data_IF_079510945183
#
_entry.id   IF_079510945183
#
_cell.length_a   1.000
_cell.length_b   1.000
_cell.length_c   1.000
_cell.angle_alpha   90.00
_cell.angle_beta   90.00
_cell.angle_gamma   90.00
#
_symmetry.space_group_name_H-M   'P 1'
#
loop_
_entity.id
_entity.type
_entity.pdbx_description
1 polymer ?
#
# COMPACT_ATOMS: atom_id res chain seq x y z
N UNK A 1 -13.42 6.03 -15.51
CA UNK A 1 -12.48 5.89 -16.86
C UNK A 1 -12.25 4.85 -17.59
N UNK A 2 -11.59 4.13 -17.17
CA UNK A 2 -11.84 2.54 -17.65
C UNK A 2 -12.66 1.66 -18.10
N UNK A 3 -13.88 1.92 -17.47
CA UNK A 3 -15.03 1.41 -17.91
C UNK A 3 -16.00 2.17 -19.61
N UNK A 4 -15.42 3.35 -19.66
CA UNK A 4 -15.88 4.42 -20.16
C UNK A 4 -14.51 4.10 -21.52
N UNK A 5 -13.38 3.57 -21.35
CA UNK A 5 -12.75 3.81 -22.30
C UNK A 5 -12.74 1.91 -22.83
N UNK A 6 -13.37 1.22 -22.24
CA UNK A 6 -14.15 -0.05 -22.31
C UNK A 6 -15.33 0.45 -23.61
N UNK A 7 -15.88 0.74 -22.73
CA UNK A 7 -17.50 0.87 -23.84
C UNK A 7 -17.01 1.46 -24.98
N UNK A 8 -16.18 2.89 -25.07
CA UNK A 8 -15.84 3.12 -26.40
C UNK A 8 -15.19 1.89 -27.73
N UNK A 9 -14.48 0.92 -26.98
CA UNK A 9 -13.83 0.05 -27.63
C UNK A 9 -14.52 -1.04 -28.01
N UNK A 10 -14.97 -1.20 -27.30
CA UNK A 10 -16.79 -2.39 -27.70
C UNK A 10 -17.40 -1.51 -28.96
N UNK A 11 -17.80 -0.15 -28.51
CA UNK A 11 -18.76 0.34 -29.97
C UNK A 11 -17.99 0.42 -30.90
N UNK A 12 -16.08 0.65 -30.79
CA UNK A 12 -15.59 0.48 -31.93
C UNK A 12 -15.52 -1.00 -32.69
N UNK A 13 -15.16 -1.96 -32.02
CA UNK A 13 -15.39 -3.29 -32.18
C UNK A 13 -16.65 -3.34 -32.84
N UNK A 14 -17.83 -2.87 -32.41
CA UNK A 14 -19.21 -3.23 -33.67
C UNK A 14 -19.59 -2.73 -34.70
N UNK A 15 -18.73 -1.36 -34.48
CA UNK A 15 -18.83 -0.60 -35.81
C UNK A 15 -18.04 -1.27 -37.36
N UNK A 16 -16.74 -1.84 -36.83
CA UNK A 16 -15.84 -2.87 -37.16
C UNK A 16 -16.67 -4.16 -37.71
N UNK A 17 -17.16 -4.45 -37.31
CA UNK A 17 -18.36 -5.75 -37.78
C UNK A 17 -19.56 -5.03 -38.45
N UNK A 18 -20.15 -4.31 -38.51
CA UNK A 18 -20.81 -3.72 -39.56
C UNK A 18 -20.11 -3.38 -40.59
N UNK A 19 -18.81 -2.82 -40.83
CA UNK A 19 -18.18 -2.55 -41.71
C UNK A 19 -17.97 -3.73 -42.62
N UNK A 20 -17.67 -5.09 -42.10
CA UNK A 20 -17.63 -5.91 -42.57
C UNK A 20 -18.90 -6.00 -43.86
N UNK A 21 -20.01 -5.77 -43.48
CA UNK A 21 -21.45 -5.99 -44.22
C UNK A 21 -21.50 -5.07 -44.90
N UNK A 22 -21.30 -3.75 -44.70
CA UNK A 22 -21.59 -2.46 -44.98
C UNK A 22 -21.09 -1.27 -44.92
N UNK A 23 -20.14 -0.56 -46.08
CA UNK A 23 -19.36 0.11 -45.91
C UNK A 23 -19.18 1.47 -45.23
N UNK A 24 -18.99 1.67 -43.96
CA UNK A 24 -19.23 3.21 -43.20
C UNK A 24 -18.65 4.23 -44.28
N UNK A 25 -18.85 5.35 -44.03
CA UNK A 25 -18.76 6.51 -44.31
C UNK A 25 -17.19 6.90 -43.52
N UNK A 26 -16.30 7.08 -44.10
CA UNK A 26 -14.77 7.35 -43.68
C UNK A 26 -14.78 8.32 -42.72
N UNK A 27 -16.15 9.18 -42.32
CA UNK A 27 -16.31 10.29 -41.19
C UNK A 27 -16.45 9.79 -39.94
N UNK A 28 -17.34 8.33 -39.93
CA UNK A 28 -17.62 8.12 -38.96
C UNK A 28 -16.78 6.22 -38.14
N UNK A 29 -15.82 5.91 -39.27
CA UNK A 29 -14.04 5.18 -38.78
C UNK A 29 -13.45 6.33 -38.40
N UNK A 30 -12.97 7.60 -39.29
CA UNK A 30 -12.11 7.94 -38.38
C UNK A 30 -12.68 8.92 -37.23
N UNK A 31 -14.01 9.00 -37.25
CA UNK A 31 -14.50 9.81 -35.47
C UNK A 31 -14.07 8.43 -34.44
N UNK A 32 -14.30 7.66 -34.68
CA UNK A 32 -14.22 6.01 -33.55
C UNK A 32 -13.00 5.80 -33.60
N UNK A 33 -11.92 5.88 -34.46
CA UNK A 33 -10.73 5.96 -33.93
C UNK A 33 -9.96 7.06 -33.12
N UNK A 34 -10.38 8.12 -33.86
CA UNK A 34 -10.25 9.83 -32.51
C UNK A 34 -10.66 9.27 -31.17
N UNK A 35 -12.12 9.08 -31.06
CA UNK A 35 -12.83 8.71 -30.21
C UNK A 35 -11.87 7.67 -28.90
N UNK A 36 -11.23 6.46 -29.54
CA UNK A 36 -10.64 5.61 -28.77
C UNK A 36 -8.90 6.26 -28.63
N UNK A 37 -8.39 6.69 -29.32
CA UNK A 37 -7.45 7.74 -29.12
C UNK A 37 -7.54 8.50 -28.14
N UNK A 38 -8.53 9.32 -27.98
CA UNK A 38 -9.05 10.32 -26.52
C UNK A 38 -9.28 9.48 -25.61
N UNK A 39 -10.39 8.33 -25.47
CA UNK A 39 -10.31 7.64 -24.32
C UNK A 39 -9.30 6.87 -23.97
N UNK A 40 -8.58 6.65 -24.42
CA UNK A 40 -6.93 5.79 -23.48
C UNK A 40 -5.83 6.71 -23.35
N UNK A 41 -6.10 7.92 -23.82
CA UNK A 41 -5.26 9.46 -22.98
C UNK A 41 -5.52 9.47 -22.48
N UNK A 42 -7.12 9.86 -21.92
CA UNK A 42 -7.42 10.15 -20.48
C UNK A 42 -7.60 8.94 -19.84
N UNK A 43 -7.91 7.66 -20.16
CA UNK A 43 -7.59 6.46 -18.74
C UNK A 43 -5.71 6.54 -18.36
N UNK A 44 -5.04 7.00 -19.35
CA UNK A 44 -3.30 6.98 -18.98
C UNK A 44 -3.28 8.01 -17.76
N UNK A 45 -3.81 9.30 -18.13
CA UNK A 45 -4.17 10.43 -17.19
C UNK A 45 -4.91 10.00 -16.23
N UNK A 46 -5.56 9.39 -15.70
CA UNK A 46 -6.50 8.81 -14.73
C UNK A 46 -5.62 8.12 -14.33
N UNK A 47 -4.48 6.67 -14.64
CA UNK A 47 -3.83 6.10 -13.87
C UNK A 47 -3.09 6.56 -13.15
N UNK A 48 -2.31 7.39 -13.77
CA UNK A 48 -1.34 8.40 -13.51
C UNK A 48 -1.39 9.07 -11.90
N UNK A 49 -2.96 9.75 -12.35
CA UNK A 49 -3.48 10.49 -11.26
C UNK A 49 -3.65 9.41 -9.89
N UNK A 50 -4.43 8.24 -10.25
CA UNK A 50 -4.37 7.36 -9.15
C UNK A 50 -3.24 6.84 -8.44
N UNK A 51 -2.49 6.80 -9.16
CA UNK A 51 -1.14 5.77 -8.77
C UNK A 51 -0.45 6.96 -7.47
N UNK A 52 -0.28 8.48 -8.14
CA UNK A 52 0.32 9.21 -7.06
C UNK A 52 -0.67 9.87 -5.71
N UNK A 53 -1.93 9.41 -6.14
CA UNK A 53 -2.60 9.78 -5.07
C UNK A 53 -2.65 8.17 -3.96
N UNK A 54 -2.82 6.87 -4.39
CA UNK A 54 -2.29 6.24 -3.74
C UNK A 54 -1.26 5.69 -2.93
N UNK A 55 -0.12 6.19 -3.58
CA UNK A 55 0.91 6.20 -3.03
C UNK A 55 1.27 7.59 -2.28
N UNK A 56 0.92 8.63 -2.45
CA UNK A 56 1.08 9.70 -1.62
C UNK A 56 -0.11 9.35 -0.30
N UNK A 57 -1.08 8.61 0.04
CA UNK A 57 -1.78 7.86 0.69
C UNK A 57 -1.18 6.75 1.65
N UNK A 58 -0.37 6.19 0.86
CA UNK A 58 0.52 5.22 1.19
C UNK A 58 1.39 5.53 2.37
N UNK A 59 2.44 6.75 1.50
CA UNK A 59 3.39 7.75 2.75
C UNK A 59 2.47 8.14 3.93
N UNK A 60 1.53 8.70 3.79
CA UNK A 60 1.10 9.52 4.73
C UNK A 60 0.84 8.28 6.16
N UNK A 61 0.25 7.05 5.25
CA UNK A 61 -0.40 6.28 6.13
C UNK A 61 0.81 5.52 6.85
N UNK A 62 2.00 5.51 6.67
CA UNK A 62 3.12 4.23 7.05
C UNK A 62 3.56 5.61 7.75
N UNK A 63 3.99 7.05 7.34
CA UNK A 63 4.52 7.95 8.55
C UNK A 63 3.80 7.88 9.77
N UNK A 64 2.01 7.69 9.83
CA UNK A 64 1.49 7.49 10.79
C UNK A 64 1.62 6.37 11.67
N UNK A 65 1.75 5.46 11.49
CA UNK A 65 1.76 4.12 11.94
C UNK A 65 3.61 4.09 12.61
N UNK A 66 4.65 4.24 11.79
CA UNK A 66 5.69 4.28 12.44
C UNK A 66 5.96 4.86 13.43
N UNK A 67 5.36 6.33 13.67
CA UNK A 67 5.38 7.61 14.26
C UNK A 67 4.55 7.18 15.52
N UNK A 68 3.56 6.26 15.44
CA UNK A 68 2.37 5.95 17.05
C UNK A 68 3.24 4.53 17.36
N UNK A 69 4.59 3.98 16.64
CA UNK A 69 5.10 3.02 17.32
C UNK A 69 6.40 3.08 17.74
N UNK A 70 6.43 4.66 17.37
CA UNK A 70 7.59 5.40 18.45
C UNK A 70 9.03 5.14 17.62
N UNK A 71 9.13 4.68 16.17
CA UNK A 71 10.12 4.35 15.22
C UNK A 71 10.20 4.97 14.38
N UNK A 72 11.19 5.50 13.13
CA UNK A 72 11.06 5.90 11.97
C UNK A 72 10.73 4.92 10.92
N UNK A 73 10.40 5.37 9.97
CA UNK A 73 10.03 4.45 9.11
C UNK A 73 11.58 3.79 8.21
N UNK A 74 11.79 2.49 8.21
CA UNK A 74 12.28 2.42 7.29
C UNK A 74 13.18 2.75 5.74
N UNK A 75 12.19 2.90 5.52
CA UNK A 75 12.06 3.72 3.76
C UNK A 75 11.90 5.06 3.66
N UNK A 76 12.82 5.67 2.58
CA UNK A 76 12.73 6.65 2.50
C UNK A 76 11.55 7.01 1.44
N UNK A 77 10.79 8.59 2.05
CA UNK A 77 9.60 9.09 1.00
C UNK A 77 10.45 8.73 -0.08
N UNK A 78 11.23 9.00 -0.71
CA UNK A 78 11.99 8.79 -2.40
C UNK A 78 12.03 7.34 -2.60
N UNK A 79 11.46 6.38 -1.90
CA UNK A 79 12.04 4.95 -2.13
C UNK A 79 10.56 4.54 -2.59
N UNK A 80 9.79 4.93 -1.34
CA UNK A 80 8.31 4.56 -1.93
C UNK A 80 7.77 5.70 -2.87
N UNK A 81 8.43 6.72 -3.13
CA UNK A 81 7.82 7.07 -4.84
C UNK A 81 8.33 6.67 -6.03
N UNK A 82 9.49 6.60 -5.94
CA UNK A 82 10.34 5.73 -7.15
C UNK A 82 9.38 4.21 -7.09
N UNK A 83 9.32 3.37 -6.11
CA UNK A 83 9.44 2.04 -6.02
C UNK A 83 7.86 1.70 -6.26
N UNK A 84 6.47 2.86 -6.05
CA UNK A 84 5.30 2.90 -7.00
C UNK A 84 4.84 3.60 -8.01
N UNK A 85 5.61 4.33 -8.68
CA UNK A 85 5.78 5.65 -10.08
C UNK A 85 6.89 4.54 -10.89
N UNK A 86 7.93 4.25 -10.66
CA UNK A 86 8.78 3.72 -11.97
C UNK A 86 7.76 2.25 -12.64
N UNK A 87 7.55 2.20 -13.67
CA UNK A 87 6.18 1.08 -13.83
C UNK A 87 7.08 -0.55 -14.04
N UNK A 88 8.43 -0.46 -13.93
CA UNK A 88 9.07 -1.80 -13.88
C UNK A 88 9.12 -2.59 -11.92
N UNK A 89 9.68 -1.38 -11.31
CA UNK A 89 10.08 -1.16 -9.80
C UNK A 89 8.55 -1.70 -9.38
N UNK A 90 7.37 -0.54 -9.52
CA UNK A 90 6.10 -0.71 -9.15
C UNK A 90 5.54 -2.53 -8.85
N UNK A 91 5.80 -3.34 -10.18
CA UNK A 91 4.95 -4.39 -9.76
C UNK A 91 5.73 -5.36 -8.54
N UNK A 92 7.04 -4.90 -8.51
CA UNK A 92 7.67 -5.94 -7.24
C UNK A 92 7.38 -4.97 -5.66
N UNK A 93 7.81 -3.51 -6.12
CA UNK A 93 7.63 -3.26 -4.75
C UNK A 93 6.47 -1.96 -4.16
N UNK A 94 5.70 -2.19 -4.80
CA UNK A 94 4.28 -1.96 -4.69
C UNK A 94 4.16 -2.33 -3.67
N UNK A 95 3.33 -3.94 -3.56
CA UNK A 95 3.09 -5.03 -2.98
C UNK A 95 3.85 -5.57 -1.70
N UNK A 96 5.23 -5.45 -1.52
CA UNK A 96 5.98 -5.48 -0.39
C UNK A 96 5.46 -3.91 0.64
N UNK A 97 5.53 -2.67 0.13
CA UNK A 97 5.63 -1.60 1.10
C UNK A 97 4.16 -1.65 0.94
N UNK A 98 3.04 -2.56 0.79
CA UNK A 98 1.67 -2.35 1.01
C UNK A 98 1.81 -3.89 2.60
N UNK A 99 2.71 -5.19 2.08
CA UNK A 99 2.90 -6.40 2.66
C UNK A 99 3.79 -5.54 4.39
N UNK A 100 4.42 -5.08 4.39
CA UNK A 100 5.33 -4.26 5.07
C UNK A 100 4.48 -3.30 6.29
N UNK A 101 3.61 -2.35 5.92
CA UNK A 101 2.83 -1.65 6.53
C UNK A 101 1.62 -2.79 7.16
N UNK A 102 1.63 -3.75 6.32
CA UNK A 102 0.16 -4.23 6.75
C UNK A 102 0.71 -5.57 8.39
N UNK A 103 2.53 -5.57 8.18
CA UNK A 103 2.89 -6.38 9.07
C UNK A 103 3.02 -5.23 10.49
N UNK A 104 3.08 -4.18 9.96
CA UNK A 104 3.61 -2.95 11.17
C UNK A 104 2.60 -2.49 11.80
N UNK A 105 0.99 -2.96 11.15
CA UNK A 105 -0.29 -2.38 11.58
C UNK A 105 -0.63 -4.03 12.18
N UNK A 106 0.38 -5.13 12.14
CA UNK A 106 -0.06 -6.63 13.07
C UNK A 106 -1.38 -7.06 12.10
N UNK A 107 -1.65 -6.88 11.09
CA UNK A 107 -2.77 -6.81 9.99
C UNK A 107 -2.94 -7.90 9.02
N UNK A 108 -1.24 -8.60 8.89
CA UNK A 108 -0.92 -9.26 7.73
C UNK A 108 -1.68 -10.57 7.70
N UNK A 109 -2.14 -11.59 8.71
CA UNK A 109 -2.61 -12.28 8.15
C UNK A 109 -4.19 -12.15 7.50
N UNK A 110 -5.11 -10.94 7.36
CA UNK A 110 -6.02 -10.46 7.03
C UNK A 110 -5.70 -10.16 5.65
N UNK A 111 -4.67 -8.88 5.47
CA UNK A 111 -4.27 -8.32 4.44
C UNK A 111 -3.94 -9.31 3.21
N UNK A 112 -2.65 -10.14 3.57
CA UNK A 112 -2.00 -10.84 2.25
C UNK A 112 -2.82 -11.51 1.39
N UNK A 113 -3.98 -12.18 1.62
CA UNK A 113 -4.75 -12.69 0.84
C UNK A 113 -5.14 -11.68 -0.71
N UNK A 114 -6.18 -10.67 0.00
CA UNK A 114 -6.49 -9.45 -1.05
C UNK A 114 -5.41 -8.52 -1.80
N UNK A 115 -4.01 -8.46 -1.05
CA UNK A 115 -2.80 -7.84 -1.51
C UNK A 115 -2.01 -8.79 -2.58
N UNK A 116 -1.98 -10.10 -2.22
CA UNK A 116 -1.95 -10.91 -3.23
C UNK A 116 -2.49 -11.13 -4.25
N UNK A 117 -4.01 -11.66 -4.45
CA UNK A 117 -4.83 -11.19 -5.34
C UNK A 117 -4.89 -10.15 -6.16
N UNK A 118 -4.72 -9.12 -5.49
CA UNK A 118 -4.42 -7.69 -6.60
C UNK A 118 -3.09 -7.18 -7.13
N UNK A 119 -2.22 -7.92 -6.74
CA UNK A 119 -0.80 -8.21 -7.24
C UNK A 119 -0.55 -9.30 -8.53
N UNK A 120 -1.44 -10.14 -8.42
CA UNK A 120 -1.75 -11.21 -9.42
C UNK A 120 -2.47 -10.97 -10.67
N UNK A 121 -3.58 -9.92 -10.44
CA UNK A 121 -4.27 -9.36 -11.13
C UNK A 121 -3.99 -7.99 -12.00
N UNK A 122 -2.59 -7.29 -11.05
CA UNK A 122 -2.11 -6.10 -11.89
C UNK A 122 -1.39 -6.97 -12.73
N UNK A 123 -0.36 -7.87 -12.39
CA UNK A 123 1.01 -8.85 -13.38
C UNK A 123 -0.09 -9.17 -14.60
N UNK A 124 -1.50 -9.57 -14.01
CA UNK A 124 -2.03 -9.85 -15.53
C UNK A 124 -2.40 -9.00 -16.67
N UNK A 125 -2.87 -7.86 -15.93
CA UNK A 125 -3.28 -6.97 -16.71
C UNK A 125 -2.71 -5.89 -17.37
N UNK A 126 -1.41 -6.22 -16.82
CA UNK A 126 -0.42 -5.42 -17.62
C UNK A 126 0.10 -6.44 -18.67
N UNK A 127 0.11 -7.85 -18.52
CA UNK A 127 0.97 -8.50 -19.81
C UNK A 127 0.05 -8.01 -20.61
N UNK A 128 -1.43 -8.67 -20.56
CA UNK A 128 -2.22 -8.43 -21.59
C UNK A 128 -1.96 -6.83 -22.35
N UNK A 129 -2.11 -5.46 -21.50
CA UNK A 129 -1.83 -4.35 -22.12
C UNK A 129 -0.13 -4.08 -22.97
N UNK A 130 1.06 -4.94 -22.22
CA UNK A 130 2.12 -5.22 -22.82
C UNK A 130 1.62 -5.64 -24.85
N UNK A 131 0.64 -6.86 -24.53
CA UNK A 131 0.43 -8.12 -25.88
C UNK A 131 -0.28 -7.05 -26.16
N UNK A 132 -1.41 -6.15 -26.05
CA UNK A 132 -2.25 -5.00 -27.12
C UNK A 132 -1.69 -3.91 -27.55
N UNK A 133 -0.21 -3.81 -27.15
CA UNK A 133 0.76 -2.55 -27.47
C UNK A 133 1.33 -3.07 -28.41
N UNK A 134 1.44 -4.82 -28.60
CA UNK A 134 2.98 -5.45 -29.28
C UNK A 134 2.31 -5.74 -30.21
N UNK A 135 0.50 -5.60 -30.00
CA UNK A 135 -0.36 -6.50 -31.34
C UNK A 135 -0.67 -4.85 -32.25
N UNK A 136 -0.86 -3.86 -31.71
CA UNK A 136 -1.32 -2.53 -32.37
C UNK A 136 -0.56 -1.68 -33.59
N UNK A 137 0.43 -3.07 -33.67
CA UNK A 137 1.20 -2.21 -35.54
C UNK A 137 0.43 -3.30 -36.46
N UNK A 138 -0.15 -4.58 -36.01
CA UNK A 138 -1.02 -4.70 -37.07
C UNK A 138 -2.03 -3.92 -37.96
N UNK A 139 -1.90 -4.22 -39.43
CA UNK A 139 -2.75 -3.31 -40.69
C UNK A 139 -3.61 -3.91 -41.35
N UNK A 140 -3.72 -5.85 -41.10
CA UNK A 140 -4.75 -6.25 -41.29
C UNK A 140 -6.25 -6.37 -40.78
N UNK A 141 -7.28 -6.08 -41.49
CA UNK A 141 -8.67 -5.96 -40.85
C UNK A 141 -8.79 -7.09 -39.67
N UNK A 142 -8.35 -7.87 -39.78
CA UNK A 142 -8.59 -9.15 -38.89
C UNK A 142 -7.82 -9.16 -37.62
N UNK A 143 -6.04 -8.71 -37.37
CA UNK A 143 -5.41 -8.18 -36.44
C UNK A 143 -5.73 -7.13 -36.06
N UNK A 144 -6.78 -5.79 -36.60
CA UNK A 144 -7.03 -4.55 -35.89
C UNK A 144 -8.25 -5.08 -35.30
N UNK A 145 -9.15 -5.91 -35.51
CA UNK A 145 -10.34 -6.41 -34.61
C UNK A 145 -9.93 -7.25 -33.59
N UNK A 146 -8.71 -7.93 -33.89
CA UNK A 146 -8.24 -8.97 -32.90
C UNK A 146 -7.82 -7.81 -31.67
N UNK A 147 -6.97 -6.94 -31.95
CA UNK A 147 -6.25 -6.23 -31.03
C UNK A 147 -7.21 -5.41 -30.39
N UNK A 148 -8.32 -5.17 -30.98
CA UNK A 148 -9.71 -4.27 -30.30
C UNK A 148 -9.95 -5.38 -29.18
N UNK A 149 -10.10 -5.94 -29.48
CA UNK A 149 -10.70 -7.62 -28.48
C UNK A 149 -10.13 -7.16 -27.04
N UNK A 150 -8.30 -7.67 -27.66
CA UNK A 150 -7.31 -7.39 -26.76
C UNK A 150 -7.25 -6.52 -25.61
N UNK A 151 -7.53 -4.77 -26.17
CA UNK A 151 -7.54 -3.65 -25.36
C UNK A 151 -8.47 -3.91 -24.63
N UNK A 152 -10.22 -4.51 -25.12
CA UNK A 152 -11.17 -4.37 -24.27
C UNK A 152 -10.85 -5.14 -23.06
N UNK A 153 -10.26 -6.36 -23.23
CA UNK A 153 -9.78 -7.16 -22.10
C UNK A 153 -8.69 -6.01 -21.09
N UNK A 154 -8.08 -5.74 -21.81
CA UNK A 154 -7.22 -4.68 -20.99
C UNK A 154 -7.49 -3.55 -19.85
N UNK A 155 -8.77 -2.77 -20.73
CA UNK A 155 -9.73 -1.82 -19.43
C UNK A 155 -10.46 -2.85 -18.61
N UNK A 156 -10.93 -3.89 -19.28
CA UNK A 156 -11.61 -4.52 -18.25
C UNK A 156 -10.70 -5.40 -16.76
N UNK A 157 -9.43 -5.78 -17.43
CA UNK A 157 -8.57 -6.56 -16.07
C UNK A 157 -8.20 -5.23 -15.44
N UNK A 158 -7.50 -3.91 -15.60
CA UNK A 158 -7.18 -2.76 -14.94
C UNK A 158 -8.58 -2.20 -13.99
N UNK A 159 -9.94 -2.48 -14.42
CA UNK A 159 -11.03 -2.05 -14.03
C UNK A 159 -11.14 -3.05 -12.59
N UNK A 160 -10.78 -4.13 -13.06
CA UNK A 160 -10.95 -5.33 -11.85
C UNK A 160 -9.76 -4.91 -10.97
N UNK A 161 -8.09 -4.88 -11.67
CA UNK A 161 -7.35 -4.39 -10.29
C UNK A 161 -7.68 -2.80 -9.75
N UNK A 162 -8.44 -1.96 -10.32
CA UNK A 162 -8.65 -0.99 -9.08
C UNK A 162 -9.50 -1.13 -8.17
N UNK A 163 -10.99 -2.30 -8.64
CA UNK A 163 -11.78 -2.43 -7.74
C UNK A 163 -10.96 -3.44 -6.33
N UNK A 164 -9.87 -4.46 -7.01
CA UNK A 164 -9.38 -5.05 -6.41
C UNK A 164 -8.55 -4.24 -4.92
N UNK A 165 -8.01 -3.40 -5.67
CA UNK A 165 -7.28 -1.91 -5.13
C UNK A 165 -7.87 -1.44 -3.82
N UNK A 166 -9.47 -0.63 -4.03
CA UNK A 166 -9.93 -0.20 -3.44
C UNK A 166 -10.03 -1.40 -2.17
N UNK A 167 -10.90 -2.35 -2.59
CA UNK A 167 -10.89 -3.66 -1.24
C UNK A 167 -9.87 -3.90 -0.14
N UNK A 168 -8.66 -3.65 -1.10
CA UNK A 168 -7.53 -3.56 0.05
C UNK A 168 -7.42 -2.17 0.63
N UNK A 169 -7.26 -0.88 0.46
CA UNK A 169 -7.53 -0.06 1.19
C UNK A 169 -8.32 0.29 2.58
N UNK A 170 -9.99 -0.42 1.36
CA UNK A 170 -11.13 -0.27 2.61
C UNK A 170 -10.68 -1.11 3.68
N UNK A 171 -9.79 -2.35 3.56
CA UNK A 171 -9.48 -3.64 4.27
C UNK A 171 -8.39 -2.50 5.79
N UNK A 172 -7.96 -2.07 4.96
CA UNK A 172 -7.07 -1.40 6.07
C UNK A 172 -7.55 0.05 6.72
N UNK A 173 -8.46 0.73 6.38
CA UNK A 173 -9.47 1.76 6.86
C UNK A 173 -10.22 0.99 7.79
N UNK A 174 -10.84 -0.16 7.79
CA UNK A 174 -12.14 -0.72 8.72
C UNK A 174 -11.17 -0.46 10.30
N UNK A 175 -9.85 -1.02 10.38
CA UNK A 175 -9.57 -0.72 12.01
C UNK A 175 -9.58 0.31 12.07
N UNK A 176 -10.53 1.17 12.34
CA UNK A 176 -10.04 2.55 13.17
C UNK A 176 -9.54 1.82 14.37
N UNK A 177 -7.86 2.69 14.87
CA UNK A 177 -7.44 2.10 16.18
C UNK A 177 -8.59 2.76 17.10
N UNK A 178 -9.25 1.70 17.54
CA UNK A 178 -9.88 1.50 18.92
C UNK A 178 -8.70 2.48 19.27
N UNK A 179 -9.29 4.04 20.02
CA UNK A 179 -8.71 4.45 20.83
C UNK A 179 -8.72 3.48 22.34
N UNK A 180 -7.89 3.54 23.37
CA UNK A 180 -8.23 2.65 24.00
C UNK A 180 -8.86 3.65 24.87
N UNK A 181 -10.26 3.18 24.85
CA UNK A 181 -11.23 3.47 25.84
C UNK A 181 -10.27 3.88 27.23
N UNK A 182 -10.53 5.18 27.53
CA UNK A 182 -9.80 5.80 28.47
C UNK A 182 -10.79 5.21 29.67
N UNK A 183 -10.31 4.18 29.99
CA UNK A 183 -9.93 3.17 31.07
C UNK A 183 -10.11 4.53 32.26
N UNK A 184 -11.72 4.86 32.62
CA UNK A 184 -11.57 5.55 33.89
C UNK A 184 -11.32 4.80 35.09
N UNK A 185 -10.62 4.76 35.37
CA UNK A 185 -9.94 4.09 36.64
C UNK A 185 -10.51 4.82 37.64
N UNK A 186 -11.71 4.39 38.46
CA UNK A 186 -12.28 4.98 39.45
C UNK A 186 -11.32 4.25 40.75
N UNK A 187 -10.62 5.33 40.65
CA UNK A 187 -9.82 5.58 42.45
C UNK A 187 -10.81 5.43 42.69
N UNK A 188 -11.16 4.28 43.77
CA UNK A 188 -11.65 4.17 45.48
C UNK A 188 -11.26 5.58 46.14
N UNK A 189 -12.34 6.54 46.33
CA UNK A 189 -12.41 7.69 47.40
C UNK A 189 -11.45 7.41 48.74
N UNK A 190 -11.72 6.40 49.35
CA UNK A 190 -10.82 5.70 50.37
C UNK A 190 -9.63 5.67 50.52
N UNK A 191 -8.98 5.53 49.10
CA UNK A 191 -7.42 5.81 49.16
C UNK A 191 -6.55 7.40 48.83
N UNK A 192 -7.88 8.23 48.65
CA UNK A 192 -7.25 9.75 48.91
C UNK A 192 -6.73 9.91 49.80
N UNK A 193 -7.55 9.45 51.30
CA UNK A 193 -6.75 9.72 52.28
C UNK A 193 -5.79 9.05 53.60
N UNK A 194 -5.13 8.83 52.84
CA UNK A 194 -3.77 8.14 52.94
C UNK A 194 -2.72 9.04 52.82
N UNK A 195 -2.70 10.32 53.67
CA UNK A 195 -1.91 11.02 54.19
C UNK A 195 -0.53 10.04 54.16
N UNK A 196 0.61 10.81 53.59
CA UNK A 196 1.82 9.99 53.91
C UNK A 196 2.31 10.22 55.61
N UNK A 197 1.85 8.96 56.54
CA UNK A 197 2.13 9.62 57.60
C UNK A 197 3.87 9.29 57.35
N UNK A 198 3.94 10.96 58.17
CA UNK A 198 5.25 11.22 57.98
C UNK A 198 6.24 10.58 59.21
N UNK A 199 7.15 9.38 58.88
CA UNK A 199 7.98 8.43 59.43
C UNK A 199 8.70 9.80 60.86
N UNK A 200 7.86 9.58 61.84
CA UNK A 200 8.59 10.10 62.97
C UNK A 200 10.09 9.28 62.88
N UNK A 201 11.52 10.31 62.60
CA UNK A 201 12.85 9.94 63.50
C UNK A 201 12.66 9.57 64.37
N UNK A 202 13.02 8.38 65.05
CA UNK A 202 13.34 8.62 66.24
C UNK A 202 15.02 8.89 66.26
N UNK A 203 15.25 10.02 66.90
CA UNK A 203 16.26 10.52 67.42
C UNK A 203 16.68 9.70 68.57
N UNK A 204 18.00 9.42 68.91
CA UNK A 204 18.95 8.82 70.18
C UNK A 204 19.04 7.33 69.91
N UNK A 205 20.10 6.70 69.68
CA UNK A 205 20.77 5.91 70.13
C UNK A 205 22.59 6.01 69.84
N UNK A 206 22.96 6.53 70.49
CA UNK A 206 25.01 6.84 70.33
C UNK A 206 24.90 4.90 70.85
N UNK A 207 26.16 4.83 70.06
CA UNK A 207 26.19 3.33 70.47
C UNK A 207 27.79 2.74 69.43
N UNK A 208 29.18 2.95 69.37
CA UNK A 208 30.04 2.53 69.35
C UNK A 208 30.20 1.67 68.09
N UNK A 209 31.58 2.53 67.43
CA UNK A 209 32.27 1.68 66.79
C UNK A 209 33.48 1.22 66.92
N UNK A 210 33.57 -0.16 66.16
CA UNK A 210 34.32 -0.64 66.03
C UNK A 210 35.27 -0.50 64.36
N UNK A 211 36.13 -0.62 64.10
CA UNK A 211 37.47 0.06 63.17
C UNK A 211 37.54 -1.75 62.84
N UNK A 212 38.31 -1.84 61.95
CA UNK A 212 38.55 -2.86 60.79
C UNK A 212 37.50 -3.97 60.05
N UNK A 213 37.79 -3.28 58.82
CA UNK A 213 37.79 -4.69 57.84
C UNK A 213 38.19 -3.80 56.17
N UNK A 214 38.71 -4.28 55.76
CA UNK A 214 39.83 -3.96 54.98
C UNK A 214 39.19 -4.75 53.50
N UNK A 215 38.84 -3.63 52.78
CA UNK A 215 38.45 -4.34 51.39
C UNK A 215 39.43 -4.37 50.40
N UNK A 216 39.76 -5.76 49.99
CA UNK A 216 40.29 -6.08 48.89
C UNK A 216 39.50 -5.81 47.30
N UNK A 217 40.03 -5.10 46.49
CA UNK A 217 39.54 -5.04 45.04
C UNK A 217 39.65 -6.17 44.05
N UNK A 218 38.85 -7.53 43.89
CA UNK A 218 38.79 -8.23 43.27
C UNK A 218 38.38 -7.81 41.47
N UNK A 219 39.09 -7.51 41.04
CA UNK A 219 39.61 -7.07 39.53
C UNK A 219 38.84 -8.58 38.56
N UNK A 220 37.55 -8.83 38.02
CA UNK A 220 37.60 -10.10 37.67
C UNK A 220 37.41 -9.15 35.81
N UNK A 221 38.69 -9.61 35.36
CA UNK A 221 38.58 -9.18 33.54
C UNK A 221 37.99 -10.65 32.83
N UNK A 222 36.80 -10.12 32.47
CA UNK A 222 36.42 -11.32 31.44
C UNK A 222 36.34 -10.98 29.68
N UNK A 223 37.35 -11.86 29.46
CA UNK A 223 37.53 -12.35 28.17
C UNK A 223 36.50 -12.84 27.28
N UNK A 224 35.94 -11.88 26.50
CA UNK A 224 34.80 -12.68 25.39
C UNK A 224 35.99 -12.72 24.02
N UNK A 225 35.98 -14.11 23.59
CA UNK A 225 36.38 -14.60 22.18
C UNK A 225 35.75 -14.41 21.25
N UNK A 226 36.18 -13.87 19.77
CA UNK A 226 35.65 -14.02 19.12
C UNK A 226 35.62 -15.49 17.98
N UNK A 227 34.18 -16.42 18.14
CA UNK A 227 33.87 -17.35 16.88
C UNK A 227 33.36 -16.63 15.42
N UNK A 228 34.67 -17.14 14.70
CA UNK A 228 34.85 -17.79 13.27
C UNK A 228 33.32 -18.27 12.43
#
# INVERSE_FOLDING_TARGET
MFSLAALVHILRYLLLLINRTTLLPPLVANGTLLMGVLASLAAMVAVIVTAATMTSGLVGRRAAVFRFLGHDDPRSEWELWAGCLIPVANLVWAPVFLLELARAEQSEARLRGPIVMWWVAWIFSTAISAWAMWTSSATEAQGVADNTVTVIIAYLAGLAVLLLLWRVFNTFVRKSVERPLHRWVIVPEDQADMEPQSESTPDDLSGDVPDDVELEPELQTGQREPVA
#
